data_IF_389481550326
#
_entry.id   IF_389481550326
#
_cell.length_a   1.000
_cell.length_b   1.000
_cell.length_c   1.000
_cell.angle_alpha   90.00
_cell.angle_beta   90.00
_cell.angle_gamma   90.00
#
_symmetry.space_group_name_H-M   'P 1'
#
loop_
_entity.id
_entity.type
_entity.pdbx_description
1 polymer ?
#
# COMPACT_ATOMS: atom_id res chain seq x y z
N UNK A 1 10.21 -21.45 -20.13
CA UNK A 1 11.72 -22.56 -19.96
C UNK A 1 11.86 -23.94 -20.53
N UNK A 2 12.14 -24.96 -20.83
CA UNK A 2 12.16 -26.21 -21.47
C UNK A 2 13.26 -26.66 -20.89
N UNK A 3 13.40 -28.08 -20.44
CA UNK A 3 14.41 -29.01 -19.98
C UNK A 3 14.70 -30.08 -21.16
N UNK A 4 15.90 -30.02 -21.77
CA UNK A 4 15.48 -30.95 -22.94
C UNK A 4 16.32 -32.39 -22.54
N UNK A 5 16.06 -33.55 -22.84
CA UNK A 5 16.36 -34.93 -22.58
C UNK A 5 17.14 -35.25 -23.96
N UNK A 6 18.78 -35.50 -24.12
CA UNK A 6 19.38 -36.01 -25.27
C UNK A 6 19.09 -37.71 -24.80
N UNK A 7 18.43 -38.64 -25.51
CA UNK A 7 18.43 -39.97 -25.89
C UNK A 7 19.74 -40.39 -26.88
N UNK A 8 20.57 -41.49 -26.51
CA UNK A 8 21.39 -42.04 -27.89
C UNK A 8 20.96 -42.30 -28.47
N UNK A 9 20.41 -41.39 -29.82
CA UNK A 9 20.27 -41.95 -31.11
C UNK A 9 18.60 -41.15 -31.46
N UNK A 10 19.22 -39.65 -31.75
CA UNK A 10 18.34 -38.31 -32.26
C UNK A 10 16.69 -39.00 -31.47
N UNK A 11 16.58 -39.23 -30.43
CA UNK A 11 15.24 -38.23 -30.13
C UNK A 11 15.19 -37.47 -29.04
N UNK A 12 15.20 -36.10 -29.38
CA UNK A 12 15.21 -34.99 -28.32
C UNK A 12 13.56 -35.14 -27.67
N UNK A 13 13.65 -35.08 -26.21
CA UNK A 13 12.32 -35.58 -25.19
C UNK A 13 12.42 -33.81 -24.95
N UNK A 14 11.50 -32.92 -25.24
CA UNK A 14 11.66 -31.93 -24.68
C UNK A 14 10.23 -31.73 -23.49
N UNK A 15 10.22 -30.95 -22.23
CA UNK A 15 9.69 -30.97 -21.20
C UNK A 15 9.70 -29.57 -20.69
N UNK A 16 8.58 -29.17 -21.27
CA UNK A 16 8.26 -27.51 -20.63
C UNK A 16 7.96 -27.57 -19.10
N UNK A 17 8.39 -26.41 -18.85
CA UNK A 17 8.31 -26.20 -17.04
C UNK A 17 6.96 -24.92 -16.56
N UNK A 18 7.60 -23.88 -17.77
CA UNK A 18 7.01 -22.58 -17.37
C UNK A 18 7.51 -21.84 -18.53
N UNK A 19 6.42 -20.23 -17.87
CA UNK A 19 7.19 -19.23 -18.67
C UNK A 19 7.33 -18.25 -17.42
N UNK A 20 8.90 -17.16 -17.09
CA UNK A 20 8.67 -16.55 -16.77
C UNK A 20 8.71 -15.11 -16.83
N UNK A 21 7.93 -14.37 -16.35
CA UNK A 21 7.83 -12.85 -16.67
C UNK A 21 8.13 -11.86 -15.50
N UNK A 22 9.09 -12.44 -14.87
CA UNK A 22 10.13 -11.64 -13.82
C UNK A 22 10.73 -12.48 -13.51
N UNK A 23 11.90 -11.96 -13.11
CA UNK A 23 13.38 -12.28 -12.48
C UNK A 23 13.48 -13.18 -11.49
N UNK A 24 12.57 -13.59 -10.61
CA UNK A 24 12.26 -13.91 -9.61
C UNK A 24 11.13 -15.55 -10.05
N UNK A 25 10.72 -15.35 -10.90
CA UNK A 25 10.43 -16.07 -11.19
C UNK A 25 10.99 -17.19 -11.96
N UNK A 26 12.01 -16.23 -12.97
CA UNK A 26 12.95 -17.67 -13.94
C UNK A 26 13.99 -18.03 -12.79
N UNK A 27 14.49 -17.79 -11.62
CA UNK A 27 15.10 -18.26 -10.56
C UNK A 27 14.48 -19.86 -10.14
N UNK A 28 13.01 -19.66 -9.67
CA UNK A 28 12.24 -20.14 -9.31
C UNK A 28 12.34 -21.37 -10.10
N UNK A 29 11.81 -21.01 -11.40
CA UNK A 29 12.09 -22.04 -12.18
C UNK A 29 13.07 -22.74 -12.93
N UNK A 30 14.53 -22.20 -12.66
CA UNK A 30 15.93 -22.64 -12.78
C UNK A 30 15.97 -23.70 -12.24
N UNK A 31 15.68 -23.64 -10.54
CA UNK A 31 15.44 -24.46 -9.79
C UNK A 31 14.47 -25.96 -9.59
N UNK A 32 13.41 -25.67 -10.16
CA UNK A 32 13.19 -26.66 -10.99
C UNK A 32 13.50 -27.32 -12.22
N UNK A 33 14.02 -26.80 -12.70
CA UNK A 33 14.51 -27.45 -14.26
C UNK A 33 15.96 -28.24 -13.55
N UNK A 34 16.61 -27.38 -12.76
CA UNK A 34 18.03 -28.38 -11.69
C UNK A 34 16.80 -29.88 -11.12
N UNK A 35 16.37 -29.58 -10.52
CA UNK A 35 15.32 -30.64 -9.72
C UNK A 35 15.23 -32.23 -10.79
N UNK A 36 14.50 -31.53 -12.18
CA UNK A 36 14.13 -32.48 -13.01
C UNK A 36 15.64 -33.35 -13.73
N UNK A 37 16.78 -32.73 -13.71
CA UNK A 37 17.87 -32.81 -14.61
C UNK A 37 18.23 -33.91 -13.69
N UNK A 38 18.18 -33.47 -12.27
CA UNK A 38 18.97 -34.43 -11.04
C UNK A 38 18.16 -35.38 -10.55
N UNK A 39 16.32 -35.41 -11.15
CA UNK A 39 16.02 -37.03 -10.75
C UNK A 39 15.97 -37.57 -11.90
N UNK A 40 16.25 -37.44 -12.92
CA UNK A 40 16.83 -38.34 -14.00
C UNK A 40 18.19 -38.62 -14.37
N UNK A 41 19.12 -38.73 -13.44
CA UNK A 41 20.24 -38.99 -13.68
C UNK A 41 20.29 -40.11 -12.88
N UNK A 42 20.13 -41.75 -13.34
CA UNK A 42 20.62 -42.98 -13.17
C UNK A 42 21.92 -42.92 -12.13
N UNK A 43 21.71 -42.89 -10.68
CA UNK A 43 23.16 -42.80 -10.11
C UNK A 43 23.40 -44.21 -10.14
N UNK A 44 25.10 -44.21 -10.53
CA UNK A 44 25.33 -45.48 -10.44
C UNK A 44 25.17 -45.83 -8.65
N UNK A 45 24.72 -47.21 -8.97
CA UNK A 45 24.36 -47.55 -7.35
C UNK A 45 25.78 -48.06 -6.35
N UNK A 46 26.57 -47.10 -6.01
CA UNK A 46 27.96 -47.62 -5.37
C UNK A 46 27.82 -47.93 -3.35
N UNK A 47 26.22 -48.38 -3.77
CA UNK A 47 25.76 -48.88 -2.65
C UNK A 47 24.94 -48.03 -1.73
N UNK A 48 24.26 -48.35 -0.98
CA UNK A 48 22.82 -47.86 -0.13
C UNK A 48 23.91 -46.74 0.22
N UNK A 49 23.85 -45.49 0.07
CA UNK A 49 24.30 -44.24 0.96
C UNK A 49 22.92 -43.56 1.30
N UNK A 50 21.75 -44.05 2.47
CA UNK A 50 20.56 -43.66 2.26
C UNK A 50 20.88 -42.05 3.07
N UNK A 51 20.80 -41.46 1.65
CA UNK A 51 20.76 -40.06 1.89
C UNK A 51 19.20 -39.70 2.40
N UNK A 52 19.10 -39.47 3.19
CA UNK A 52 18.21 -39.00 3.99
C UNK A 52 18.53 -37.12 3.76
N UNK A 53 17.04 -36.50 2.86
CA UNK A 53 16.97 -35.49 2.63
C UNK A 53 17.91 -34.28 3.30
N UNK A 54 18.19 -33.59 3.25
CA UNK A 54 18.83 -32.62 3.85
C UNK A 54 17.61 -31.75 4.73
N UNK A 55 17.38 -31.99 6.39
CA UNK A 55 16.09 -31.32 6.66
C UNK A 55 15.93 -29.76 6.33
N UNK A 56 14.45 -29.66 6.12
CA UNK A 56 14.16 -28.02 5.68
C UNK A 56 14.45 -27.38 6.55
N UNK A 57 15.27 -25.74 6.21
CA UNK A 57 15.87 -24.79 6.84
C UNK A 57 17.16 -25.50 7.20
N UNK A 58 17.67 -26.23 6.80
CA UNK A 58 19.23 -26.45 6.64
C UNK A 58 20.30 -25.84 5.75
N UNK A 59 21.37 -25.59 6.25
CA UNK A 59 22.40 -25.08 5.01
C UNK A 59 22.45 -25.53 3.57
N UNK A 60 21.89 -26.42 3.10
CA UNK A 60 22.04 -27.38 2.14
C UNK A 60 20.66 -27.36 1.27
N UNK A 61 19.50 -26.95 2.78
CA UNK A 61 18.07 -27.00 1.97
C UNK A 61 18.17 -25.38 2.68
N UNK A 62 18.33 -24.66 2.55
CA UNK A 62 17.30 -23.45 3.28
C UNK A 62 15.92 -23.33 3.03
N UNK A 63 14.98 -22.41 4.05
CA UNK A 63 13.55 -22.13 3.54
C UNK A 63 13.39 -20.93 2.94
N UNK A 64 12.83 -21.30 1.84
CA UNK A 64 12.26 -20.14 0.76
C UNK A 64 11.55 -18.97 1.47
N UNK A 65 12.62 -17.76 1.04
CA UNK A 65 11.51 -16.61 1.66
C UNK A 65 10.29 -16.87 0.71
N UNK A 66 9.17 -16.40 1.91
CA UNK A 66 7.60 -16.39 1.31
C UNK A 66 7.41 -15.24 1.33
N UNK A 67 8.18 -14.57 1.74
CA UNK A 67 7.07 -12.73 1.41
C UNK A 67 8.40 -11.85 1.92
N UNK A 68 8.17 -10.55 1.80
CA UNK A 68 9.10 -9.57 2.58
C UNK A 68 8.27 -8.49 3.03
N UNK A 69 8.23 -7.97 4.41
CA UNK A 69 7.59 -6.97 4.98
C UNK A 69 8.66 -5.75 5.29
N UNK A 70 7.95 -4.64 5.11
CA UNK A 70 9.06 -3.35 5.99
C UNK A 70 8.30 -3.08 6.98
N UNK A 71 9.00 -3.83 8.21
CA UNK A 71 8.06 -3.98 9.28
C UNK A 71 8.41 -2.97 10.03
N UNK A 72 9.59 -2.27 10.14
CA UNK A 72 9.86 -0.84 11.26
C UNK A 72 9.11 0.48 10.42
N UNK A 73 8.83 0.79 9.20
CA UNK A 73 7.94 1.62 8.54
C UNK A 73 6.82 1.53 9.14
N UNK A 74 6.10 0.58 8.99
CA UNK A 74 4.91 0.29 8.97
C UNK A 74 4.47 0.47 10.28
N UNK A 75 5.45 -0.37 11.77
CA UNK A 75 5.69 -0.05 12.87
C UNK A 75 5.31 1.25 13.34
N UNK A 76 6.13 2.35 12.70
CA UNK A 76 6.41 3.32 13.03
C UNK A 76 4.73 4.50 12.73
N UNK A 77 4.31 4.15 11.51
CA UNK A 77 3.12 4.46 11.20
C UNK A 77 2.17 4.28 11.85
N UNK A 78 2.11 3.28 12.67
CA UNK A 78 1.13 2.57 13.49
C UNK A 78 1.07 3.05 15.18
N UNK A 79 2.48 3.21 15.32
CA UNK A 79 2.60 4.53 16.83
C UNK A 79 1.94 5.18 16.19
N UNK A 80 2.28 6.36 15.31
CA UNK A 80 1.78 7.27 15.39
C UNK A 80 0.08 7.69 15.14
N UNK A 81 -0.56 6.82 14.64
CA UNK A 81 -1.77 6.67 14.28
C UNK A 81 -2.39 6.26 15.75
N UNK A 82 -1.85 5.45 16.89
CA UNK A 82 -2.40 4.94 18.13
C UNK A 82 -2.36 6.30 19.14
N UNK A 83 -0.86 6.68 18.85
CA UNK A 83 -0.38 8.08 19.84
C UNK A 83 -1.78 9.50 19.33
N UNK A 84 -2.05 9.86 17.89
CA UNK A 84 -2.67 10.54 17.72
C UNK A 84 -3.90 10.46 18.03
N UNK A 85 -4.63 9.12 18.86
CA UNK A 85 -5.87 8.63 18.51
C UNK A 85 -6.69 8.39 17.59
N UNK A 86 -6.26 8.19 16.14
CA UNK A 86 -7.00 8.19 15.26
C UNK A 86 -7.41 6.58 15.11
N UNK A 87 -6.46 5.39 16.32
CA UNK A 87 -7.17 4.34 15.96
C UNK A 87 -8.53 4.35 16.69
N UNK A 88 -8.93 5.44 17.89
CA UNK A 88 -9.78 5.05 18.66
C UNK A 88 -11.01 6.29 18.02
N UNK A 89 -10.60 6.81 17.32
CA UNK A 89 -11.60 7.60 16.52
C UNK A 89 -12.35 7.22 15.46
N UNK A 90 -11.58 6.20 14.66
CA UNK A 90 -12.27 5.23 13.31
C UNK A 90 -12.50 3.68 13.96
N UNK A 91 -12.91 3.65 15.54
CA UNK A 91 -13.02 2.79 15.56
C UNK A 91 -12.44 1.20 15.81
N UNK A 92 -11.10 1.49 15.18
CA UNK A 92 -9.77 0.65 14.44
C UNK A 92 -10.10 -0.14 13.26
N UNK A 93 -10.81 0.77 12.51
CA UNK A 93 -11.04 0.56 10.91
C UNK A 93 -9.73 0.29 10.46
N UNK A 94 -9.58 -0.98 10.29
CA UNK A 94 -8.31 -1.30 9.24
C UNK A 94 -8.35 -0.89 7.69
N UNK A 95 -9.34 -0.20 7.09
CA UNK A 95 -9.71 0.34 5.62
C UNK A 95 -9.07 1.59 5.86
N UNK A 96 -9.19 2.29 7.11
CA UNK A 96 -8.69 3.84 7.25
C UNK A 96 -6.91 3.54 7.72
N UNK A 97 -6.68 2.69 8.37
CA UNK A 97 -5.33 2.40 8.74
C UNK A 97 -4.98 2.04 7.35
N UNK A 98 -5.25 1.26 6.60
CA UNK A 98 -4.48 0.99 4.96
C UNK A 98 -4.01 2.14 3.96
N UNK A 99 -5.36 3.04 4.25
CA UNK A 99 -5.54 4.23 3.55
C UNK A 99 -4.42 5.11 4.03
N UNK A 100 -4.17 5.30 5.11
CA UNK A 100 -2.95 6.03 6.11
C UNK A 100 -1.76 5.64 5.41
N UNK A 101 -1.36 4.43 5.94
CA UNK A 101 -0.33 4.01 5.45
C UNK A 101 0.10 4.03 4.13
N UNK A 102 -0.79 3.79 2.91
CA UNK A 102 -0.81 4.09 1.84
C UNK A 102 -0.56 5.62 0.94
N UNK A 103 -0.84 6.13 1.68
CA UNK A 103 -1.00 7.97 1.69
C UNK A 103 0.57 8.52 1.93
N UNK A 104 1.17 7.70 2.91
CA UNK A 104 2.46 8.52 3.95
C UNK A 104 3.81 7.77 2.98
N UNK A 105 3.40 6.60 2.71
CA UNK A 105 4.36 5.65 1.88
C UNK A 105 4.65 6.41 0.31
N UNK A 106 3.57 6.19 -0.26
CA UNK A 106 3.88 6.55 -1.51
C UNK A 106 2.41 7.26 -1.94
N UNK A 107 2.05 8.88 -1.93
CA UNK A 107 1.12 9.66 -2.37
C UNK A 107 0.24 9.32 -4.16
N UNK A 108 -0.43 8.45 -3.99
CA UNK A 108 -0.60 7.62 -5.65
C UNK A 108 -2.23 7.87 -5.93
N UNK A 109 -2.30 7.40 -7.10
CA UNK A 109 -3.98 6.87 -7.33
C UNK A 109 -4.55 5.99 -6.16
N UNK A 110 -5.81 6.01 -6.25
CA UNK A 110 -6.41 5.24 -5.55
C UNK A 110 -6.26 3.26 -5.82
N UNK A 111 -5.64 3.19 -7.16
CA UNK A 111 -5.27 1.71 -7.63
C UNK A 111 -4.00 1.62 -7.55
N UNK A 112 -3.17 2.74 -7.36
CA UNK A 112 -1.75 2.46 -7.74
C UNK A 112 -1.21 2.15 -6.26
N UNK A 113 -2.05 2.47 -4.69
CA UNK A 113 -1.77 2.20 -3.58
C UNK A 113 -2.25 0.67 -3.27
N UNK A 114 -2.66 -0.22 -3.75
CA UNK A 114 -3.11 -1.37 -3.51
C UNK A 114 -1.93 -1.89 -4.16
N UNK A 115 -0.81 -1.80 -5.07
CA UNK A 115 0.50 -2.46 -5.28
C UNK A 115 1.19 -1.45 -4.46
N UNK A 116 1.75 -0.42 -4.32
CA UNK A 116 2.50 0.02 -2.82
C UNK A 116 1.91 -0.23 -1.66
N UNK A 117 1.02 -1.00 -1.28
CA UNK A 117 0.88 -1.71 -0.26
C UNK A 117 1.34 -3.31 -0.46
N UNK A 118 1.42 -3.77 -1.58
CA UNK A 118 1.73 -5.10 -1.94
C UNK A 118 3.58 -4.94 -1.59
N UNK A 119 3.98 -3.83 -2.31
CA UNK A 119 5.29 -4.05 -2.11
C UNK A 119 6.33 -3.53 -0.89
N UNK A 120 5.27 -3.36 -0.01
CA UNK A 120 5.56 -3.24 1.75
C UNK A 120 5.52 -4.48 2.08
N UNK A 121 4.87 -5.64 1.56
CA UNK A 121 3.96 -6.35 1.66
C UNK A 121 2.97 -6.35 2.88
N UNK A 122 1.81 -5.63 2.48
CA UNK A 122 0.94 -5.95 3.26
C UNK A 122 -0.25 -5.98 2.25
N UNK A 123 -0.86 -7.07 2.61
CA UNK A 123 -2.34 -7.42 1.79
C UNK A 123 -3.70 -6.35 1.69
N UNK A 124 -4.16 -5.89 1.58
CA UNK A 124 -5.28 -4.77 1.26
C UNK A 124 -6.06 -4.77 1.31
N UNK A 125 -7.67 -4.56 1.83
CA UNK A 125 -8.98 -4.53 1.02
C UNK A 125 -8.70 -4.69 -0.34
N UNK A 126 -10.17 -5.25 -0.56
CA UNK A 126 -10.10 -4.88 -2.46
C UNK A 126 -10.60 -3.63 -2.84
N UNK A 127 -10.22 -2.91 -3.60
CA UNK A 127 -10.64 -1.43 -3.73
C UNK A 127 -12.00 -1.20 -3.95
N UNK A 128 -13.02 -2.11 -3.98
CA UNK A 128 -14.83 -1.96 -4.05
C UNK A 128 -15.02 -2.04 -2.50
N UNK A 129 -13.89 -2.49 -1.80
CA UNK A 129 -14.29 -2.36 -0.17
C UNK A 129 -13.95 -1.04 0.59
N UNK A 130 -12.74 -0.62 -0.35
CA UNK A 130 -12.12 0.80 -0.07
C UNK A 130 -12.89 1.64 -0.48
N UNK A 131 -13.68 1.77 -1.67
CA UNK A 131 -15.10 3.25 -2.00
C UNK A 131 -15.95 2.43 -1.59
N UNK A 132 -16.53 1.26 -0.55
CA UNK A 132 -17.73 1.59 -0.20
C UNK A 132 -17.05 2.05 1.24
N UNK A 133 -16.33 2.24 1.98
CA UNK A 133 -15.91 2.55 3.27
C UNK A 133 -15.51 3.64 3.33
N UNK A 134 -14.62 4.19 2.49
CA UNK A 134 -14.62 5.93 2.03
C UNK A 134 -15.50 6.71 2.57
N UNK A 135 -16.88 6.75 2.00
CA UNK A 135 -17.84 7.58 2.32
C UNK A 135 -18.00 7.71 3.73
N UNK A 136 -17.60 6.68 4.33
CA UNK A 136 -18.14 7.14 6.21
C UNK A 136 -16.65 7.62 6.77
N UNK A 137 -16.13 8.10 6.36
CA UNK A 137 -14.61 8.89 6.96
C UNK A 137 -14.74 10.36 6.19
N UNK A 138 -15.71 10.59 5.10
CA UNK A 138 -16.13 11.82 4.71
C UNK A 138 -17.35 12.51 4.96
N UNK A 139 -17.71 12.09 6.35
CA UNK A 139 -18.66 12.68 7.48
C UNK A 139 -18.62 13.86 8.04
N UNK A 140 -18.72 14.73 8.33
CA UNK A 140 -19.05 15.74 9.17
C UNK A 140 -18.53 15.42 10.46
N UNK A 141 -19.16 14.11 10.98
CA UNK A 141 -19.27 13.68 12.20
C UNK A 141 -17.90 12.69 12.51
N UNK A 142 -17.26 12.28 11.59
CA UNK A 142 -16.01 11.80 11.23
C UNK A 142 -15.49 12.68 11.93
N UNK A 143 -15.21 13.60 11.06
CA UNK A 143 -14.43 14.96 10.79
C UNK A 143 -14.21 15.46 12.45
N UNK A 144 -15.15 15.44 13.09
CA UNK A 144 -15.01 16.07 14.54
C UNK A 144 -14.46 15.35 15.57
N UNK A 145 -14.85 13.99 15.44
CA UNK A 145 -14.31 13.05 16.31
C UNK A 145 -12.71 12.95 16.06
N UNK A 146 -12.29 12.75 14.74
CA UNK A 146 -10.96 13.43 14.53
C UNK A 146 -10.41 14.53 15.19
N UNK A 147 -11.25 15.94 14.95
CA UNK A 147 -10.67 17.06 15.30
C UNK A 147 -10.00 16.67 17.45
N UNK A 148 -11.37 16.08 17.44
CA UNK A 148 -11.19 15.88 19.00
C UNK A 148 -9.96 15.32 19.29
N UNK A 149 -9.82 13.81 18.76
CA UNK A 149 -8.51 13.42 18.90
C UNK A 149 -7.15 14.03 19.01
N UNK A 150 -7.37 14.85 17.60
CA UNK A 150 -6.11 15.31 17.58
C UNK A 150 -5.79 16.96 18.67
N UNK A 151 -6.90 17.78 19.01
CA UNK A 151 -7.10 18.42 20.09
C UNK A 151 -6.88 17.78 21.38
N UNK A 152 -7.00 16.87 21.87
CA UNK A 152 -6.67 15.95 23.10
C UNK A 152 -5.74 15.37 22.44
N UNK A 153 -4.68 15.05 21.70
CA UNK A 153 -2.94 14.80 21.63
C UNK A 153 -2.62 15.77 21.77
N UNK A 154 -2.81 16.93 21.33
CA UNK A 154 -1.78 18.30 21.18
C UNK A 154 -2.33 18.99 22.46
N UNK A 155 -3.15 18.53 23.75
CA UNK A 155 -3.02 19.43 24.87
C UNK A 155 -4.03 20.85 25.11
N UNK A 156 -4.65 20.44 23.59
CA UNK A 156 -5.38 22.10 23.18
C UNK A 156 -6.58 22.35 24.69
N UNK A 157 -6.33 23.32 25.37
CA UNK A 157 -7.31 23.57 25.83
C UNK A 157 -8.33 24.78 25.30
N UNK A 158 -9.63 25.38 26.17
CA UNK A 158 -10.48 26.12 25.41
C UNK A 158 -9.71 27.36 25.37
N UNK A 159 -8.75 28.04 25.23
CA UNK A 159 -7.95 29.06 25.40
C UNK A 159 -6.48 29.18 24.35
N UNK A 160 -6.44 28.03 23.93
CA UNK A 160 -5.39 28.08 22.59
C UNK A 160 -5.53 29.00 21.61
N UNK A 161 -4.45 29.78 21.32
CA UNK A 161 -4.14 30.07 19.77
C UNK A 161 -4.08 28.84 18.60
N UNK A 162 -5.40 29.56 17.50
CA UNK A 162 -5.24 28.39 16.52
C UNK A 162 -5.34 29.42 15.19
N UNK A 163 -4.36 28.36 14.38
CA UNK A 163 -4.29 29.34 13.03
C UNK A 163 -5.18 28.52 11.70
N UNK A 164 -5.93 29.30 11.16
CA UNK A 164 -6.15 28.74 9.73
C UNK A 164 -5.80 29.65 8.47
N UNK A 165 -5.56 28.79 8.24
CA UNK A 165 -5.32 28.80 6.85
C UNK A 165 -6.09 28.04 5.22
N UNK A 166 -6.17 28.84 4.19
CA UNK A 166 -6.75 28.23 3.16
C UNK A 166 -5.95 28.54 1.72
N UNK A 167 -6.09 26.86 1.17
CA UNK A 167 -5.55 27.09 0.39
C UNK A 167 -6.58 26.71 -0.75
N UNK A 168 -6.52 27.01 -2.35
CA UNK A 168 -6.94 26.87 -3.22
C UNK A 168 -6.56 25.58 -4.12
N UNK A 169 -7.75 24.89 -4.25
CA UNK A 169 -7.09 23.91 -5.46
C UNK A 169 -8.17 23.88 -6.87
N UNK A 170 -7.25 23.46 -7.95
CA UNK A 170 -7.56 23.80 -9.46
C UNK A 170 -7.96 22.26 -9.87
N UNK A 171 -8.66 22.30 -10.45
CA UNK A 171 -9.09 21.14 -11.29
C UNK A 171 -9.35 21.32 -12.54
N UNK A 172 -8.42 20.77 -13.36
CA UNK A 172 -8.03 20.65 -15.25
C UNK A 172 -9.78 19.53 -15.69
N UNK A 173 -10.80 19.62 -14.78
CA UNK A 173 -11.85 18.85 -15.25
C UNK A 173 -13.09 19.70 -15.98
N UNK A 174 -13.84 19.45 -16.60
CA UNK A 174 -14.64 20.21 -17.73
C UNK A 174 -16.22 20.31 -16.81
N UNK A 175 -16.26 19.35 -15.69
CA UNK A 175 -17.61 19.27 -14.96
C UNK A 175 -17.65 19.59 -13.78
N UNK A 176 -18.15 20.50 -13.55
CA UNK A 176 -18.36 20.89 -11.78
C UNK A 176 -18.75 20.21 -11.47
N UNK A 177 -18.80 20.15 -9.89
CA UNK A 177 -19.78 19.49 -8.55
C UNK A 177 -20.24 20.13 -7.93
N UNK A 178 -20.47 19.59 -6.97
CA UNK A 178 -20.54 20.10 -5.61
C UNK A 178 -19.88 21.25 -4.44
N UNK A 179 -18.65 20.46 -4.77
CA UNK A 179 -17.50 21.27 -4.06
C UNK A 179 -16.43 22.14 -5.13
N UNK A 180 -16.83 21.05 -6.14
CA UNK A 180 -15.67 21.74 -7.50
C UNK A 180 -17.25 22.95 -8.11
N UNK A 181 -16.54 24.18 -7.85
CA UNK A 181 -17.53 25.45 -8.45
C UNK A 181 -16.65 26.03 -9.27
N UNK A 182 -17.03 26.70 -10.46
CA UNK A 182 -16.06 27.66 -10.97
C UNK A 182 -16.35 28.92 -10.11
N UNK A 183 -14.92 29.50 -9.98
CA UNK A 183 -14.78 30.93 -9.54
C UNK A 183 -14.21 32.30 -10.34
N UNK A 184 -14.56 32.98 -10.96
CA UNK A 184 -13.46 34.05 -12.05
C UNK A 184 -13.06 34.52 -10.69
N UNK A 185 -11.25 33.76 -11.07
CA UNK A 185 -10.14 34.77 -10.07
C UNK A 185 -9.58 35.62 -11.31
N UNK A 186 -8.80 36.56 -10.05
CA UNK A 186 -8.06 37.59 -11.02
C UNK A 186 -7.09 37.65 -12.37
N UNK A 187 -6.93 36.46 -12.87
CA UNK A 187 -5.97 35.84 -14.04
C UNK A 187 -6.99 35.34 -15.05
N UNK A 188 -8.37 35.75 -14.59
CA UNK A 188 -9.40 35.41 -15.61
C UNK A 188 -9.93 34.33 -16.54
N UNK A 189 -9.29 33.13 -15.56
CA UNK A 189 -9.71 31.75 -15.86
C UNK A 189 -11.10 31.41 -15.07
N UNK A 190 -11.67 30.62 -15.94
CA UNK A 190 -12.73 30.24 -15.20
C UNK A 190 -12.56 28.93 -14.67
N UNK A 191 -11.79 28.07 -13.79
CA UNK A 191 -11.89 26.85 -13.58
C UNK A 191 -12.32 26.34 -12.72
N UNK A 192 -12.75 24.87 -12.38
CA UNK A 192 -13.57 24.23 -11.05
C UNK A 192 -12.47 24.04 -10.17
N UNK A 193 -12.86 25.23 -8.78
CA UNK A 193 -11.95 25.20 -7.99
C UNK A 193 -12.15 24.27 -6.62
N UNK A 194 -12.01 23.66 -5.48
CA UNK A 194 -12.95 23.97 -4.30
C UNK A 194 -11.53 24.57 -3.36
N UNK A 195 -12.12 25.12 -2.05
CA UNK A 195 -10.91 25.68 -0.93
C UNK A 195 -11.25 24.24 0.33
N UNK A 196 -9.81 24.40 0.52
CA UNK A 196 -8.69 23.69 1.52
C UNK A 196 -8.68 24.36 2.50
N UNK A 197 -9.39 24.36 3.98
CA UNK A 197 -9.16 25.11 4.95
C UNK A 197 -7.91 24.21 5.84
N UNK A 198 -6.84 24.61 6.70
CA UNK A 198 -5.69 23.74 7.49
C UNK A 198 -6.66 24.24 9.12
N UNK A 199 -6.91 24.22 9.57
CA UNK A 199 -7.00 24.59 10.73
C UNK A 199 -5.37 23.80 12.10
N UNK A 200 -4.69 24.52 12.66
CA UNK A 200 -3.68 24.51 13.42
C UNK A 200 -3.47 24.86 14.60
N UNK A 201 -2.61 24.15 15.89
CA UNK A 201 -2.42 24.78 16.97
C UNK A 201 -1.09 25.62 16.69
N UNK A 202 -1.05 26.52 17.55
CA UNK A 202 0.40 27.75 17.41
C UNK A 202 1.84 27.26 17.35
N UNK A 203 1.89 25.72 17.01
CA UNK A 203 2.98 25.17 16.95
C UNK A 203 3.17 24.70 15.29
N UNK A 204 2.15 24.82 14.66
CA UNK A 204 1.77 24.30 13.26
C UNK A 204 0.95 23.00 13.36
N UNK A 205 0.43 22.15 14.53
CA UNK A 205 -0.14 20.82 14.48
C UNK A 205 -0.92 20.92 14.01
N UNK A 206 -1.83 20.22 13.36
CA UNK A 206 -2.84 19.92 12.30
C UNK A 206 -3.61 19.71 13.23
N UNK A 207 -5.05 20.01 13.36
CA UNK A 207 -6.19 19.73 14.00
C UNK A 207 -7.61 20.04 13.79
N UNK A 208 -7.68 19.78 12.18
CA UNK A 208 -8.89 19.62 11.57
C UNK A 208 -8.43 20.73 9.90
N UNK A 209 -8.93 19.69 8.55
CA UNK A 209 -9.19 19.85 7.58
C UNK A 209 -10.27 19.77 7.04
N UNK A 210 -10.79 21.14 6.30
CA UNK A 210 -12.22 21.31 5.64
C UNK A 210 -11.84 21.24 4.28
N UNK A 211 -13.04 20.83 3.35
CA UNK A 211 -12.74 21.46 1.86
C UNK A 211 -14.62 22.14 1.81
N UNK A 212 -14.54 23.07 1.48
CA UNK A 212 -15.57 23.75 0.59
C UNK A 212 -16.09 23.95 -0.47
N UNK A 213 -17.23 24.37 -0.89
CA UNK A 213 -17.04 24.72 -2.68
C UNK A 213 -16.44 25.38 -3.00
N UNK A 214 -15.69 25.80 -3.96
CA UNK A 214 -15.22 26.78 -4.69
C UNK A 214 -15.33 28.56 -4.86
N UNK A 215 -17.10 28.65 -4.57
CA UNK A 215 -17.81 29.57 -4.75
C UNK A 215 -17.92 29.87 -2.83
N UNK A 216 -17.22 29.58 -2.40
CA UNK A 216 -18.09 29.90 -0.49
C UNK A 216 -16.56 31.23 -0.30
N UNK A 217 -17.14 32.29 -0.13
CA UNK A 217 -16.26 33.01 0.01
C UNK A 217 -16.77 33.71 1.09
#
# INVERSE_FOLDING_TARGET
MHVVFSERKSAKRMKHIGSAHSESELVLLQAEAQRIVDGDQLAMDFGEVTHTPPATGSVSNPLPVAGQRAGYLLDCIDACFNEFGLAAASGDDPVLRVLVRARIIHPSSKLDFIETLAEVGITSASYRTIQRRRSSFATESFGEIQTQALAHHAGIGPSAFILYDVTILYFEADTPDELRKPLLFKEHSVEPQNLVGLLTDATGFPLHVGAFAGNSA
#
